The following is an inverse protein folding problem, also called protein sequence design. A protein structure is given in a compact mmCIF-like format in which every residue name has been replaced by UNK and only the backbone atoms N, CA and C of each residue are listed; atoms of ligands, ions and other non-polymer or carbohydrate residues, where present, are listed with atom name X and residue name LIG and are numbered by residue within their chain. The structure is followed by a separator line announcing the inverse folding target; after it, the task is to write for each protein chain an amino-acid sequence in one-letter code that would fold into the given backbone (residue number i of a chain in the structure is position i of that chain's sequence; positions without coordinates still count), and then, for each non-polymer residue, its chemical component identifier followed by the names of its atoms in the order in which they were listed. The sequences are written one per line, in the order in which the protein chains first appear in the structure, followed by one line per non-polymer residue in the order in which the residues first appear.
data_IF_007901704990
#
_entry.id   IF_007901704990
#
_cell.length_a   1.000
_cell.length_b   1.000
_cell.length_c   1.000
_cell.angle_alpha   90.00
_cell.angle_beta   90.00
_cell.angle_gamma   90.00
#
_symmetry.space_group_name_H-M   'P 1'
#
loop_
_entity.id
_entity.type
_entity.pdbx_description
1 polymer ?
#
# COMPACT_ATOMS: atom_id res chain seq x y z
N UNK A 1 10.64 -16.67 22.34
CA UNK A 1 9.30 -16.05 20.61
C UNK A 1 9.23 -14.92 20.87
N UNK A 2 9.43 -14.46 19.46
CA UNK A 2 9.10 -12.88 19.19
C UNK A 2 7.37 -12.61 18.83
N UNK A 3 7.27 -12.09 19.69
CA UNK A 3 6.48 -11.44 19.78
C UNK A 3 6.60 -9.77 19.64
N UNK A 4 5.74 -8.97 19.15
CA UNK A 4 5.79 -7.75 18.53
C UNK A 4 5.34 -6.90 19.61
N UNK A 5 4.33 -6.91 20.10
CA UNK A 5 3.89 -6.65 20.92
C UNK A 5 4.22 -7.61 22.57
N UNK A 6 3.79 -7.16 23.59
CA UNK A 6 3.51 -8.31 24.81
C UNK A 6 2.04 -8.01 25.18
N UNK A 7 1.75 -9.02 25.61
CA UNK A 7 0.22 -9.02 26.27
C UNK A 7 0.00 -7.87 27.25
N UNK A 8 1.01 -7.05 27.66
CA UNK A 8 0.72 -6.50 29.00
C UNK A 8 0.59 -5.03 27.92
N UNK A 9 1.49 -4.81 26.74
CA UNK A 9 1.59 -3.86 26.35
C UNK A 9 0.81 -3.51 25.35
N UNK A 10 0.06 -4.33 25.12
CA UNK A 10 -1.18 -4.43 23.92
C UNK A 10 -2.27 -3.46 24.41
N UNK A 11 -2.89 -3.69 26.11
CA UNK A 11 -3.49 -2.91 26.18
C UNK A 11 -3.35 -1.51 26.29
N UNK A 12 -2.41 -0.96 26.78
CA UNK A 12 -1.75 0.50 26.61
C UNK A 12 -1.74 0.91 25.22
N UNK A 13 -1.44 -0.05 23.96
CA UNK A 13 -1.29 0.53 22.52
C UNK A 13 -2.77 0.74 22.32
N UNK A 14 -3.67 -0.79 22.27
CA UNK A 14 -5.23 -0.16 21.69
C UNK A 14 -5.57 1.08 22.61
N UNK A 15 -5.66 1.55 24.06
CA UNK A 15 -6.29 2.25 24.45
C UNK A 15 -5.73 3.75 24.12
N UNK A 16 -4.58 3.55 23.97
CA UNK A 16 -3.66 5.24 23.25
C UNK A 16 -3.87 5.57 21.70
N UNK A 17 -4.81 4.68 21.32
CA UNK A 17 -5.11 5.30 19.88
C UNK A 17 -6.42 6.36 20.17
N UNK A 18 -6.21 7.27 19.40
CA UNK A 18 -7.25 8.34 19.03
C UNK A 18 -7.17 8.80 17.96
N UNK A 19 -7.90 9.59 17.87
CA UNK A 19 -8.70 10.41 16.24
C UNK A 19 -7.53 12.02 16.52
N UNK A 20 -6.96 11.93 14.76
CA UNK A 20 -6.12 13.10 14.72
C UNK A 20 -6.68 14.09 13.90
N UNK A 21 -6.62 15.07 13.59
CA UNK A 21 -7.05 15.81 12.78
C UNK A 21 -5.79 16.20 11.64
N UNK A 22 -6.28 16.68 10.49
CA UNK A 22 -5.45 16.54 9.23
C UNK A 22 -3.76 17.60 9.85
N UNK A 23 -3.85 18.67 10.54
CA UNK A 23 -3.24 19.60 10.65
C UNK A 23 -2.30 19.02 11.98
N UNK A 24 -2.66 17.82 12.44
CA UNK A 24 -1.57 16.87 13.84
C UNK A 24 -1.17 15.91 13.06
N UNK A 25 -0.92 15.40 11.79
CA UNK A 25 -0.58 14.67 10.77
C UNK A 25 1.19 15.15 10.56
N UNK A 26 1.95 13.57 11.00
CA UNK A 26 3.42 13.84 11.17
C UNK A 26 3.61 14.72 12.83
N UNK A 27 3.26 15.02 13.41
CA UNK A 27 3.09 15.70 14.72
C UNK A 27 4.18 14.42 15.56
N UNK A 28 4.99 14.88 16.60
CA UNK A 28 5.49 13.97 17.64
C UNK A 28 4.56 12.75 17.92
N UNK A 29 3.29 13.29 18.63
CA UNK A 29 2.38 12.47 19.04
C UNK A 29 1.87 11.90 18.23
N UNK A 30 1.25 11.97 17.19
CA UNK A 30 0.92 11.02 16.21
C UNK A 30 1.84 9.92 15.06
N UNK A 31 3.22 10.25 15.86
CA UNK A 31 4.39 9.52 15.08
C UNK A 31 4.10 7.87 16.59
N UNK A 32 4.42 8.51 17.97
CA UNK A 32 3.96 7.71 19.15
C UNK A 32 2.85 6.77 18.58
N UNK A 33 1.52 6.98 17.93
CA UNK A 33 0.07 6.31 17.67
C UNK A 33 0.96 5.10 16.63
N UNK A 34 1.72 6.28 15.54
CA UNK A 34 1.81 5.28 14.31
C UNK A 34 2.90 4.38 14.40
N UNK A 35 4.10 4.51 15.65
CA UNK A 35 4.90 3.12 15.89
C UNK A 35 3.43 2.21 16.29
N UNK A 36 2.78 2.38 17.47
CA UNK A 36 1.64 1.48 18.13
C UNK A 36 1.29 0.80 17.20
N UNK A 37 0.67 1.19 16.13
CA UNK A 37 -0.26 0.62 15.18
C UNK A 37 0.62 -0.25 14.36
N UNK A 38 1.65 0.21 14.07
CA UNK A 38 2.47 -0.65 13.18
C UNK A 38 2.89 -1.97 13.94
N UNK A 39 3.13 -1.95 15.21
CA UNK A 39 3.86 -2.83 15.95
C UNK A 39 2.18 -3.93 16.30
N UNK A 40 1.03 -3.37 16.10
CA UNK A 40 -0.05 -3.80 16.81
C UNK A 40 -0.23 -4.32 15.34
N UNK A 41 -0.25 -3.83 14.12
CA UNK A 41 -0.54 -4.77 12.65
C UNK A 41 0.71 -5.72 12.72
N UNK A 42 1.65 -5.56 13.09
CA UNK A 42 2.55 -6.69 12.96
C UNK A 42 2.17 -8.39 13.55
N UNK A 43 2.16 -7.95 15.18
CA UNK A 43 1.59 -8.79 15.38
C UNK A 43 0.53 -9.59 15.01
N UNK A 44 -0.57 -8.30 14.57
CA UNK A 44 -1.69 -8.86 14.43
C UNK A 44 -1.29 -10.09 12.98
N UNK A 45 -0.41 -10.20 12.20
CA UNK A 45 -0.57 -10.84 11.24
C UNK A 45 0.78 -11.93 11.37
N UNK A 46 1.29 -12.23 12.81
CA UNK A 46 2.28 -13.11 13.27
C UNK A 46 0.79 -13.82 14.01
N UNK A 47 -0.16 -13.89 14.38
CA UNK A 47 -0.98 -13.88 15.39
C UNK A 47 -1.44 -14.95 14.38
N UNK A 48 -2.19 -14.42 12.97
CA UNK A 48 -2.45 -15.26 11.88
C UNK A 48 -2.13 -16.08 10.96
N UNK A 49 -0.33 -15.89 10.70
CA UNK A 49 0.01 -16.89 10.53
C UNK A 49 0.54 -17.77 11.04
N UNK A 50 0.88 -17.87 12.16
CA UNK A 50 0.97 -18.99 13.27
C UNK A 50 0.01 -19.50 13.80
N UNK A 51 -1.25 -19.47 13.40
CA UNK A 51 -2.77 -19.83 13.95
C UNK A 51 -2.68 -19.80 15.52
N UNK A 52 -2.57 -18.51 16.17
CA UNK A 52 -2.67 -18.23 17.75
C UNK A 52 -4.10 -17.84 17.92
N UNK A 53 -4.21 -17.80 18.93
CA UNK A 53 -5.23 -16.51 19.53
C UNK A 53 -4.97 -15.43 18.93
N UNK A 54 -6.06 -14.72 18.25
CA UNK A 54 -6.29 -13.29 17.69
C UNK A 54 -6.54 -12.08 18.85
N UNK A 55 -5.58 -11.85 19.75
CA UNK A 55 -6.00 -11.34 20.63
C UNK A 55 -5.74 -9.69 20.77
N UNK A 56 -4.73 -9.38 19.67
CA UNK A 56 -5.20 -7.96 18.78
C UNK A 56 -6.56 -7.74 18.26
N UNK A 57 -7.16 -8.64 17.62
CA UNK A 57 -8.61 -8.14 17.40
C UNK A 57 -9.72 -7.98 18.26
N UNK A 58 -9.53 -8.70 18.80
CA UNK A 58 -10.24 -8.87 20.08
C UNK A 58 -10.22 -7.70 21.25
N UNK A 59 -9.43 -7.33 20.99
CA UNK A 59 -8.66 -5.86 22.09
C UNK A 59 -9.20 -4.30 21.25
N UNK A 60 -8.94 -4.63 19.68
CA UNK A 60 -9.56 -3.69 19.36
C UNK A 60 -10.99 -3.46 19.15
N UNK A 61 -11.78 -4.64 18.75
CA UNK A 61 -13.70 -4.85 18.99
C UNK A 61 -13.92 -3.95 20.37
N UNK A 62 -13.36 -4.93 21.33
CA UNK A 62 -13.94 -5.16 22.84
C UNK A 62 -14.10 -3.14 23.18
N UNK A 63 -12.66 -2.30 22.62
CA UNK A 63 -12.82 -1.07 22.77
C UNK A 63 -13.37 0.25 21.75
N UNK A 64 -13.92 -0.64 20.70
CA UNK A 64 -15.11 0.28 20.06
C UNK A 64 -13.59 0.90 19.10
N UNK A 65 -12.21 0.88 18.82
CA UNK A 65 -11.34 1.55 17.70
C UNK A 65 -11.38 1.14 16.66
N UNK A 66 -12.12 0.19 16.29
CA UNK A 66 -12.27 0.66 14.64
C UNK A 66 -13.16 1.33 13.88
N UNK A 67 -14.16 2.42 14.80
CA UNK A 67 -14.58 4.12 14.39
C UNK A 67 -12.88 4.62 14.42
N UNK A 68 -11.95 4.62 15.32
CA UNK A 68 -10.77 5.71 14.83
C UNK A 68 -9.99 4.77 13.95
N UNK A 69 -9.46 3.79 13.76
CA UNK A 69 -9.13 3.36 12.77
C UNK A 69 -9.33 3.78 11.43
N UNK A 70 -11.04 3.43 10.70
CA UNK A 70 -11.61 4.34 9.69
C UNK A 70 -11.22 6.15 9.77
N UNK A 71 -11.67 6.53 11.03
CA UNK A 71 -11.03 8.49 11.35
C UNK A 71 -9.71 8.51 10.43
N UNK A 72 -8.64 7.61 11.17
CA UNK A 72 -7.33 7.85 10.94
C UNK A 72 -6.94 7.58 9.19
N UNK A 73 -7.56 6.63 8.75
CA UNK A 73 -7.32 6.07 7.36
C UNK A 73 -8.01 7.31 6.01
N UNK A 74 -8.93 8.05 6.90
CA UNK A 74 -9.91 8.88 5.77
C UNK A 74 -9.15 10.34 6.15
N UNK A 75 -8.56 10.69 7.38
CA UNK A 75 -7.16 11.50 7.59
C UNK A 75 -6.16 11.47 6.92
N UNK A 76 -5.28 10.68 6.72
CA UNK A 76 -4.26 10.18 6.00
C UNK A 76 -4.39 10.49 4.86
N UNK A 77 -5.76 9.85 4.28
CA UNK A 77 -6.30 9.57 2.98
C UNK A 77 -6.80 11.56 2.25
N UNK A 78 -6.86 11.94 2.81
CA UNK A 78 -7.36 13.92 2.87
C UNK A 78 -6.52 14.14 2.95
N UNK A 79 -5.23 13.71 4.00
CA UNK A 79 -3.89 14.86 3.61
C UNK A 79 -3.02 14.26 2.49
N UNK A 80 -3.39 12.98 1.74
CA UNK A 80 -2.39 12.31 1.07
C UNK A 80 -2.75 12.86 -0.62
N UNK A 81 -4.08 12.84 -0.59
CA UNK A 81 -4.93 13.44 -1.74
C UNK A 81 -5.13 15.25 -1.76
N UNK A 82 -5.06 16.09 -0.76
CA UNK A 82 -4.86 17.22 -0.86
C UNK A 82 -4.12 18.10 0.14
N UNK A 83 -3.31 17.71 0.96
CA UNK A 83 -2.36 18.37 1.03
C UNK A 83 -0.87 18.02 1.00
N UNK A 84 -0.43 17.00 0.17
CA UNK A 84 0.42 16.23 -0.29
C UNK A 84 1.34 17.00 -1.71
N UNK A 85 -0.38 17.50 -2.66
CA UNK A 85 0.55 17.60 -3.91
C UNK A 85 0.41 19.21 -3.61
N UNK A 86 0.15 19.98 -2.17
CA UNK A 86 0.66 21.01 -1.97
C UNK A 86 2.06 21.54 -1.36
N UNK A 87 2.08 20.59 -0.81
CA UNK A 87 3.64 20.54 -0.03
C UNK A 87 4.65 19.85 -1.40
N UNK A 88 4.47 19.50 -2.61
CA UNK A 88 4.92 19.18 -3.60
C UNK A 88 4.94 20.42 -4.45
N UNK A 89 4.09 21.31 -4.56
CA UNK A 89 3.84 22.68 -5.16
C UNK A 89 5.12 23.75 -4.29
N UNK A 90 5.38 23.05 -2.82
CA UNK A 90 5.80 23.90 -1.81
C UNK A 90 7.62 24.08 -2.20
N UNK A 91 8.10 22.56 -1.64
CA UNK A 91 9.09 22.40 -2.41
C UNK A 91 9.42 20.78 -3.57
N UNK A 92 10.00 21.01 -4.68
CA UNK A 92 9.77 20.23 -5.66
C UNK A 92 11.04 18.64 -4.91
N UNK A 93 11.91 18.97 -4.52
CA UNK A 93 12.32 18.04 -4.17
C UNK A 93 12.80 17.90 -2.80
N UNK A 94 12.23 17.49 -1.84
CA UNK A 94 11.54 17.10 -0.40
C UNK A 94 13.08 16.24 0.09
N UNK A 95 14.46 16.61 0.93
CA UNK A 95 15.25 16.14 1.17
C UNK A 95 14.88 15.06 1.87
N UNK A 96 13.80 15.14 2.78
CA UNK A 96 13.24 14.19 4.04
C UNK A 96 11.89 13.68 3.62
N UNK A 97 12.08 12.77 2.59
CA UNK A 97 10.89 12.11 1.88
C UNK A 97 10.27 10.69 3.17
N UNK A 98 10.77 10.52 3.52
CA UNK A 98 10.96 9.26 5.07
C UNK A 98 9.81 9.75 5.71
N UNK A 99 9.59 11.01 6.01
CA UNK A 99 8.20 11.33 6.49
C UNK A 99 6.88 10.75 6.04
N UNK A 100 6.77 11.56 4.67
CA UNK A 100 5.94 11.06 3.79
C UNK A 100 5.71 9.83 3.64
N UNK A 101 6.48 8.95 3.29
CA UNK A 101 6.55 7.37 3.78
C UNK A 101 5.84 7.17 4.48
N UNK A 102 6.04 7.36 5.95
CA UNK A 102 5.82 7.00 7.41
C UNK A 102 4.33 7.44 7.13
N UNK A 103 3.88 8.62 6.75
CA UNK A 103 2.32 8.91 7.02
C UNK A 103 1.37 7.96 5.37
N UNK A 104 2.27 7.87 4.62
CA UNK A 104 1.36 6.86 3.77
C UNK A 104 1.38 5.07 4.05
N UNK A 105 2.58 4.81 5.01
CA UNK A 105 2.44 3.93 5.33
C UNK A 105 1.63 3.14 6.32
N UNK A 106 1.34 4.29 7.18
CA UNK A 106 0.67 4.15 8.39
C UNK A 106 -0.84 3.82 8.27
N UNK A 107 -1.30 4.50 6.74
CA UNK A 107 -2.20 4.07 6.13
C UNK A 107 -2.83 2.73 5.81
N UNK A 108 -1.73 2.30 5.02
CA UNK A 108 -1.55 1.00 4.59
C UNK A 108 -1.35 0.07 6.06
N UNK A 109 -1.17 0.23 7.02
CA UNK A 109 -0.96 -0.71 8.30
C UNK A 109 -2.89 -0.40 9.47
N UNK A 110 -3.27 0.71 8.89
CA UNK A 110 -4.61 0.80 9.50
C UNK A 110 -5.53 -0.18 8.53
N UNK A 111 -5.58 0.03 7.45
CA UNK A 111 -6.02 -0.40 6.61
C UNK A 111 -5.60 -2.28 6.50
N UNK A 112 -4.50 -2.90 7.10
CA UNK A 112 -4.20 -3.96 7.36
C UNK A 112 -5.03 -4.53 8.98
N UNK A 113 -5.07 -3.81 9.78
CA UNK A 113 -5.54 -3.92 11.16
C UNK A 113 -7.60 -4.55 10.54
N UNK A 114 -7.80 -2.89 9.87
CA UNK A 114 -9.48 -3.63 9.74
C UNK A 114 -9.68 -4.72 8.40
N UNK A 115 -8.69 -4.75 7.78
CA UNK A 115 -8.86 -6.46 7.41
C UNK A 115 -8.82 -7.77 8.10
N UNK A 116 -7.85 -7.93 8.85
CA UNK A 116 -7.85 -8.84 10.04
C UNK A 116 -8.93 -9.03 11.04
N UNK A 117 -9.35 -7.23 11.12
CA UNK A 117 -10.74 -7.41 12.36
C UNK A 117 -12.35 -7.75 11.37
N UNK A 118 -11.96 -7.41 10.28
CA UNK A 118 -13.68 -7.14 9.44
C UNK A 118 -13.92 -8.92 8.95
N UNK A 119 -12.39 -9.30 8.66
CA UNK A 119 -12.52 -10.75 8.37
C UNK A 119 -13.71 -11.70 9.45
N UNK A 120 -14.04 -11.55 10.65
CA UNK A 120 -14.81 -11.89 11.68
C UNK A 120 -16.03 -11.09 11.82
N UNK A 121 -17.49 -11.60 11.70
CA UNK A 121 -18.86 -10.97 11.86
C UNK A 121 -18.87 -9.97 13.18
N UNK A 122 -17.84 -10.45 14.32
CA UNK A 122 -18.25 -9.42 15.30
C UNK A 122 -17.60 -8.05 15.23
N UNK A 123 -16.76 -8.31 14.32
CA UNK A 123 -16.15 -6.75 13.36
C UNK A 123 -16.67 -6.23 12.88
N UNK A 124 -17.49 -6.73 12.51
CA UNK A 124 -18.73 -6.04 11.57
C UNK A 124 -19.67 -5.44 12.20
N UNK A 125 -20.29 -6.13 13.45
CA UNK A 125 -21.49 -5.67 14.17
C UNK A 125 -20.90 -4.65 15.14
N UNK A 126 -19.83 -4.13 15.46
CA UNK A 126 -19.18 -2.73 16.09
C UNK A 126 -18.85 -1.90 15.14
N UNK A 127 -18.94 -1.62 13.47
CA UNK A 127 -18.52 -0.74 12.92
C UNK A 127 -20.10 0.12 12.77
N UNK A 128 -20.91 -0.06 13.52
CA UNK A 128 -22.24 0.72 13.34
C UNK A 128 -22.82 2.08 12.38
N UNK A 129 -22.67 3.29 12.66
CA UNK A 129 -23.02 3.89 11.54
C UNK A 129 -21.84 4.38 10.82
N UNK A 130 -20.35 3.93 11.31
CA UNK A 130 -19.03 4.44 10.58
C UNK A 130 -18.76 3.70 9.74
N UNK A 131 -19.45 1.99 9.55
CA UNK A 131 -19.45 1.50 8.30
C UNK A 131 -20.03 2.31 6.86
N UNK A 132 -20.76 3.19 6.92
CA UNK A 132 -21.09 4.18 5.70
C UNK A 132 -19.63 4.69 4.44
N UNK A 133 -18.81 5.42 5.99
CA UNK A 133 -17.33 5.95 5.82
C UNK A 133 -16.66 5.07 5.29
N UNK A 134 -16.54 3.67 5.98
CA UNK A 134 -15.58 2.79 5.43
C UNK A 134 -15.94 2.32 4.00
N UNK A 135 -17.42 1.70 3.64
CA UNK A 135 -17.81 1.84 2.14
C UNK A 135 -17.39 2.40 1.16
N UNK A 136 -17.46 3.86 1.36
CA UNK A 136 -17.10 5.10 0.50
C UNK A 136 -15.02 5.02 0.71
N UNK A 137 -14.31 4.69 1.44
CA UNK A 137 -13.25 4.69 1.58
C UNK A 137 -12.95 3.36 0.66
N UNK A 138 -13.17 2.43 0.80
CA UNK A 138 -13.16 1.34 0.16
C UNK A 138 -13.43 1.34 -1.54
N UNK A 139 -14.30 1.80 -2.08
CA UNK A 139 -15.05 2.15 -2.77
C UNK A 139 -14.21 2.97 -3.79
N UNK A 140 -13.47 4.02 -3.13
CA UNK A 140 -12.35 4.89 -3.66
C UNK A 140 -11.55 4.35 -4.18
N UNK A 141 -10.86 3.59 -3.13
CA UNK A 141 -9.28 2.86 -3.07
C UNK A 141 -9.34 1.88 -4.60
N UNK A 142 -10.01 1.20 -4.34
CA UNK A 142 -10.73 0.20 -5.43
C UNK A 142 -10.81 0.82 -6.67
N UNK A 143 -11.56 1.93 -6.80
CA UNK A 143 -11.51 2.89 -8.50
C UNK A 143 -10.17 3.06 -8.51
N UNK A 144 -9.63 3.89 -7.57
CA UNK A 144 -7.64 3.93 -7.83
C UNK A 144 -6.99 2.74 -8.23
N UNK A 145 -6.75 1.76 -7.41
CA UNK A 145 -6.17 0.68 -7.86
C UNK A 145 -7.28 0.34 -9.67
N UNK A 146 -7.82 0.22 -9.96
CA UNK A 146 -8.45 0.33 -11.27
C UNK A 146 -7.70 1.27 -12.84
N UNK A 147 -7.77 3.15 -11.86
CA UNK A 147 -7.09 3.63 -12.67
C UNK A 147 -5.45 3.28 -12.85
N UNK A 148 -5.02 3.11 -11.72
CA UNK A 148 -3.76 2.88 -11.93
C UNK A 148 -3.15 1.85 -12.98
N UNK A 149 -4.10 0.72 -12.93
CA UNK A 149 -3.69 -0.76 -13.35
C UNK A 149 -3.61 -0.28 -15.09
N UNK A 150 -4.88 0.47 -14.93
CA UNK A 150 -5.46 1.46 -16.77
C UNK A 150 -4.14 1.93 -16.85
N UNK A 151 -3.82 3.01 -16.25
CA UNK A 151 -2.08 3.76 -16.45
C UNK A 151 -1.13 2.83 -16.70
N UNK A 152 -1.44 1.55 -16.83
CA UNK A 152 0.33 0.77 -17.24
C UNK A 152 1.16 0.41 -16.07
N UNK A 153 0.57 0.51 -14.60
CA UNK A 153 1.36 0.52 -13.11
C UNK A 153 2.36 -0.53 -13.35
N UNK A 154 1.81 -1.67 -14.16
CA UNK A 154 2.68 -2.75 -14.20
C UNK A 154 3.57 -2.69 -15.27
N UNK A 155 3.50 -2.42 -16.42
CA UNK A 155 4.49 -1.98 -17.24
C UNK A 155 5.72 -1.53 -17.18
N UNK A 156 5.58 -0.28 -16.14
CA UNK A 156 6.58 0.60 -15.86
C UNK A 156 7.90 -0.16 -14.96
N UNK A 157 7.69 -1.00 -14.56
CA UNK A 157 9.14 -1.36 -13.40
C UNK A 157 10.50 -1.82 -14.54
N UNK A 158 9.99 -2.17 -15.75
CA UNK A 158 11.52 -2.67 -16.51
C UNK A 158 11.91 -2.04 -17.24
N UNK A 159 11.87 -0.55 -16.90
CA UNK A 159 12.60 0.88 -17.79
C UNK A 159 13.26 1.87 -16.73
N UNK A 160 14.45 1.19 -15.36
CA UNK A 160 14.83 1.95 -14.77
C UNK A 160 16.01 2.10 -15.18
N UNK A 161 15.68 3.19 -15.74
CA UNK A 161 17.34 4.04 -16.19
C UNK A 161 17.85 4.53 -15.00
N UNK A 162 19.00 4.58 -14.44
CA UNK A 162 19.33 4.57 -12.69
C UNK A 162 19.29 6.22 -12.39
N UNK A 163 19.11 7.16 -12.87
CA UNK A 163 19.37 8.44 -13.17
C UNK A 163 17.68 8.66 -12.73
N UNK A 164 17.00 8.49 -12.16
CA UNK A 164 15.70 9.19 -12.18
C UNK A 164 15.61 10.05 -10.30
N UNK A 165 14.72 11.07 -10.54
CA UNK A 165 14.80 12.02 -9.02
C UNK A 165 14.18 11.39 -7.90
N UNK A 166 14.37 12.04 -6.97
CA UNK A 166 13.52 11.37 -5.13
C UNK A 166 12.23 11.78 -5.69
N UNK A 167 11.66 12.62 -6.64
CA UNK A 167 10.15 12.50 -6.33
C UNK A 167 9.86 11.37 -7.31
N UNK A 168 9.85 10.82 -8.48
CA UNK A 168 9.93 9.80 -8.88
C UNK A 168 9.77 8.70 -7.95
N UNK A 169 10.70 8.61 -7.04
CA UNK A 169 10.32 7.09 -6.17
C UNK A 169 9.52 7.58 -5.12
N UNK A 170 9.37 8.87 -4.72
CA UNK A 170 8.01 8.99 -3.73
C UNK A 170 6.59 8.44 -4.82
N UNK A 171 6.68 9.23 -5.84
CA UNK A 171 5.65 8.96 -6.70
C UNK A 171 4.94 7.41 -6.64
N UNK A 172 6.43 6.93 -7.09
CA UNK A 172 6.53 5.14 -6.96
C UNK A 172 6.02 4.17 -5.76
N UNK A 173 6.18 5.05 -4.55
CA UNK A 173 6.25 4.17 -3.24
C UNK A 173 4.27 4.69 -2.89
N UNK A 174 4.35 5.85 -3.32
CA UNK A 174 2.35 6.49 -3.35
C UNK A 174 1.72 5.47 -4.44
N UNK A 175 2.37 4.88 -5.52
CA UNK A 175 1.24 4.57 -6.45
C UNK A 175 1.13 2.76 -5.72
N UNK A 176 2.26 2.47 -5.13
CA UNK A 176 2.34 1.18 -4.19
C UNK A 176 1.57 0.71 -3.31
N UNK A 177 1.75 1.80 -2.44
CA UNK A 177 0.82 1.71 -1.13
C UNK A 177 -0.79 1.85 -1.59
N UNK A 178 -1.35 2.97 -2.63
CA UNK A 178 -2.34 2.84 -2.88
C UNK A 178 -3.14 1.30 -4.26
N UNK A 179 -1.88 0.92 -4.61
CA UNK A 179 -2.07 -0.27 -5.28
C UNK A 179 -2.32 -1.63 -3.97
N UNK A 180 -1.56 -1.82 -2.91
CA UNK A 180 -1.71 -2.36 -1.73
C UNK A 180 -3.14 -2.03 -1.10
N UNK A 181 -3.40 -1.24 -0.47
CA UNK A 181 -4.49 -0.64 0.09
C UNK A 181 -5.71 -1.41 -0.30
N UNK A 182 -5.45 -0.76 -1.99
CA UNK A 182 -6.69 -0.91 -2.98
C UNK A 182 -6.65 -2.25 -2.96
N UNK A 183 -6.08 -3.59 -3.10
CA UNK A 183 -6.21 -4.40 -2.83
C UNK A 183 -6.99 -5.32 -1.60
N UNK A 184 -6.35 -4.79 -0.41
CA UNK A 184 -7.00 -4.91 1.10
C UNK A 184 -8.72 -4.57 1.14
N UNK A 185 -8.59 -3.39 0.69
CA UNK A 185 -10.27 -3.03 0.00
C UNK A 185 -11.15 -3.94 -0.41
N UNK A 186 -10.49 -5.09 -0.98
CA UNK A 186 -11.57 -5.70 -2.25
C UNK A 186 -12.21 -6.83 -0.83
N UNK A 187 -11.51 -7.20 -0.24
CA UNK A 187 -11.15 -8.48 0.62
C UNK A 187 -12.28 -7.57 1.64
N UNK A 188 -12.25 -6.19 2.27
CA UNK A 188 -12.92 -5.33 3.15
C UNK A 188 -13.95 -5.03 2.83
N UNK A 189 -14.98 -5.41 1.18
CA UNK A 189 -15.99 -4.61 0.65
C UNK A 189 -16.66 -6.37 0.31
N UNK A 190 -15.82 -7.70 0.34
CA UNK A 190 -16.29 -8.56 0.48
C UNK A 190 -16.86 -9.10 1.86
N UNK A 191 -16.25 -8.47 2.92
CA UNK A 191 -16.65 -9.13 4.16
C UNK A 191 -17.81 -8.02 4.67
N UNK A 192 -17.76 -6.72 4.23
CA UNK A 192 -19.36 -6.33 4.20
C UNK A 192 -20.25 -6.51 3.36
N UNK A 193 -19.83 -6.97 2.63
CA UNK A 193 -20.81 -7.58 1.37
C UNK A 193 -22.02 -9.59 1.64
N UNK A 194 -20.72 -9.70 2.72
CA UNK A 194 -20.63 -11.10 3.49
C UNK A 194 -22.17 -11.17 4.61
N UNK A 195 -21.78 -9.71 5.44
CA UNK A 195 -22.66 -9.55 6.43
C UNK A 195 -23.37 -8.61 6.46
N UNK A 196 -23.94 -7.70 5.42
CA UNK A 196 -24.74 -6.74 5.60
C UNK A 196 -26.31 -6.52 5.86
N UNK A 197 -26.44 -7.98 6.38
CA UNK A 197 -28.08 -8.02 7.05
C UNK A 197 -27.64 -7.21 8.84
N UNK A 198 -26.62 -7.64 9.06
CA UNK A 198 -26.12 -6.88 10.59
C UNK A 198 -26.12 -5.08 10.50
N UNK A 199 -25.52 -4.81 9.26
CA UNK A 199 -25.81 -3.56 9.29
C UNK A 199 -27.39 -2.38 8.79
N UNK A 200 -27.12 -1.23 9.51
CA UNK A 200 -28.53 -0.62 8.93
C UNK A 200 -28.74 -0.25 6.99
N UNK A 201 -29.76 -0.19 6.82
CA UNK A 201 -30.67 -0.57 5.60
C UNK A 201 -29.78 1.00 4.88
N UNK A 202 -29.26 2.16 5.24
CA UNK A 202 -28.53 3.01 4.10
C UNK A 202 -27.34 2.44 3.82
N UNK A 203 -26.57 1.04 4.54
CA UNK A 203 -25.42 0.42 3.98
C UNK A 203 -25.27 -0.27 2.85
N UNK A 204 -26.53 -1.19 2.60
CA UNK A 204 -27.07 -2.02 1.75
C UNK A 204 -27.10 -0.67 0.12
N UNK A 205 -27.82 0.20 0.42
CA UNK A 205 -27.83 1.01 -0.34
C UNK A 205 -26.77 2.08 -0.95
N UNK A 206 -26.14 2.59 0.08
CA UNK A 206 -24.60 2.97 -0.34
C UNK A 206 -23.71 2.08 -1.68
N UNK A 207 -23.56 0.63 -0.99
CA UNK A 207 -23.36 -0.28 -1.70
C UNK A 207 -23.69 -0.50 -3.21
N UNK A 208 -24.80 -0.35 -3.28
CA UNK A 208 -25.96 -0.56 -4.39
C UNK A 208 -25.85 0.59 -5.90
N UNK A 209 -26.02 2.04 -4.81
CA UNK A 209 -26.67 2.50 -5.65
C UNK A 209 -25.70 4.01 -5.39
N UNK A 210 -25.08 4.33 -4.64
CA UNK A 210 -23.88 5.60 -4.76
C UNK A 210 -23.17 5.06 -5.56
N UNK A 211 -22.59 3.27 -4.87
CA UNK A 211 -21.00 3.20 -5.44
C UNK A 211 -21.09 2.09 -6.42
N UNK A 212 -22.54 1.72 -6.94
CA UNK A 212 -22.71 0.49 -7.63
C UNK A 212 -21.52 -0.63 -7.56
N UNK A 213 -20.97 -0.73 -6.37
CA UNK A 213 -19.64 -2.25 -5.93
C UNK A 213 -19.69 -3.22 -6.96
N UNK A 214 -21.06 -3.87 -6.60
CA UNK A 214 -21.59 -5.08 -8.39
C UNK A 214 -20.59 -4.58 -9.47
N UNK A 215 -20.46 -3.18 -9.95
CA UNK A 215 -20.57 -2.98 -11.22
C UNK A 215 -18.71 -2.54 -10.77
N UNK A 216 -18.25 -1.79 -9.94
CA UNK A 216 -16.84 -1.55 -9.54
C UNK A 216 -15.82 -2.93 -9.56
N UNK A 217 -16.42 -4.21 -9.06
CA UNK A 217 -15.91 -5.28 -8.81
C UNK A 217 -15.73 -5.87 -10.04
N UNK A 218 -17.13 -6.48 -11.06
CA UNK A 218 -16.96 -6.50 -12.45
C UNK A 218 -15.65 -5.88 -13.55
N UNK A 219 -15.48 -4.62 -13.14
CA UNK A 219 -14.51 -4.33 -13.95
C UNK A 219 -12.81 -4.55 -12.87
N UNK A 220 -12.56 -4.33 -11.63
CA UNK A 220 -12.09 -5.06 -11.29
C UNK A 220 -11.85 -6.48 -12.04
N UNK A 221 -12.61 -7.24 -11.54
CA UNK A 221 -12.25 -8.53 -12.37
C UNK A 221 -12.18 -8.65 -13.73
N UNK A 222 -12.30 -7.94 -14.32
CA UNK A 222 -11.64 -7.79 -15.66
C UNK A 222 -10.69 -7.41 -16.40
N UNK A 223 -10.03 -6.36 -15.25
CA UNK A 223 -8.71 -5.82 -15.17
C UNK A 223 -7.45 -6.78 -14.93
N UNK A 224 -8.12 -7.29 -13.84
CA UNK A 224 -7.24 -8.44 -13.12
C UNK A 224 -5.73 -7.48 -11.96
N UNK A 225 -5.59 -6.75 -10.97
CA UNK A 225 -4.73 -6.17 -10.90
C UNK A 225 -4.04 -7.04 -10.00
N UNK A 226 -4.30 -7.83 -10.05
CA UNK A 226 -2.96 -9.54 -9.42
C UNK A 226 -2.44 -9.59 -10.33
N UNK A 227 -2.67 -9.72 -11.69
CA UNK A 227 -1.91 -10.06 -13.26
C UNK A 227 -1.14 -9.41 -13.48
N UNK A 228 0.62 -9.49 -13.59
CA UNK A 228 1.01 -9.32 -14.57
C UNK A 228 2.07 -9.90 -15.75
N UNK A 229 2.03 -9.49 -17.03
CA UNK A 229 2.97 -9.98 -18.13
C UNK A 229 4.06 -9.27 -17.92
N UNK A 230 4.94 -10.20 -18.13
CA UNK A 230 6.41 -9.63 -17.68
C UNK A 230 7.29 -10.34 -18.79
N UNK A 231 8.71 -10.03 -19.47
CA UNK A 231 9.29 -10.36 -20.48
C UNK A 231 9.59 -11.94 -19.95
N UNK A 232 9.46 -12.25 -18.53
CA UNK A 232 9.98 -13.90 -18.03
C UNK A 232 8.86 -14.62 -18.23
N UNK A 233 7.04 -14.15 -18.22
CA UNK A 233 6.56 -15.34 -18.14
C UNK A 233 4.90 -14.18 -17.29
N UNK A 234 4.20 -14.74 -16.45
CA UNK A 234 2.73 -14.02 -16.11
C UNK A 234 3.39 -14.16 -14.39
N UNK A 235 3.29 -13.39 -14.07
CA UNK A 235 3.41 -12.79 -12.40
C UNK A 235 2.05 -12.98 -11.82
N UNK A 236 1.46 -13.13 -10.76
CA UNK A 236 0.60 -13.04 -9.79
C UNK A 236 0.96 -12.43 -8.13
N UNK A 237 0.15 -11.74 -7.74
CA UNK A 237 0.21 -10.92 -6.36
C UNK A 237 -0.15 -11.87 -5.63
N UNK A 238 0.91 -12.70 -4.66
CA UNK A 238 0.58 -13.45 -3.76
C UNK A 238 1.47 -13.16 -2.85
N UNK A 239 0.87 -13.15 -1.48
CA UNK A 239 1.46 -12.76 0.02
C UNK A 239 2.26 -11.31 0.19
N UNK A 240 1.50 -10.32 -0.88
CA UNK A 240 2.15 -9.04 -0.62
C UNK A 240 3.35 -8.68 -1.66
N UNK A 241 3.10 -10.00 -2.64
CA UNK A 241 4.97 -10.51 -3.19
C UNK A 241 4.43 -10.84 -4.53
N UNK A 242 5.11 -10.14 -5.79
CA UNK A 242 4.96 -10.55 -7.21
C UNK A 242 5.70 -12.27 -6.83
N UNK A 243 5.08 -13.09 -7.69
CA UNK A 243 5.58 -14.41 -7.62
C UNK A 243 5.25 -14.86 -9.10
N UNK A 244 6.35 -15.59 -9.75
CA UNK A 244 6.45 -16.39 -11.11
C UNK A 244 5.10 -17.37 -10.58
N UNK A 245 4.43 -17.71 -11.63
CA UNK A 245 3.44 -18.71 -11.38
C UNK A 245 3.44 -19.63 -12.39
N UNK A 246 3.83 -20.58 -12.55
CA UNK A 246 3.67 -22.36 -12.83
C UNK A 246 2.51 -22.13 -13.98
N UNK A 247 1.56 -22.46 -13.31
CA UNK A 247 0.36 -22.34 -13.94
C UNK A 247 -0.51 -21.28 -13.67
N UNK A 248 -1.50 -20.64 -14.70
CA UNK A 248 -1.86 -19.14 -14.86
C UNK A 248 -3.16 -19.36 -14.28
N UNK A 249 -3.75 -20.84 -14.41
CA UNK A 249 -5.01 -21.08 -13.33
C UNK A 249 -5.78 -20.89 -12.23
N UNK A 250 -4.33 -21.37 -11.63
CA UNK A 250 -4.19 -21.14 -9.96
C UNK A 250 -4.75 -19.58 -9.51
N UNK A 251 -6.26 -19.56 -8.74
CA UNK A 251 -7.07 -18.68 -8.38
C UNK A 251 -5.73 -18.28 -7.09
N UNK A 252 -5.54 -16.49 -7.26
CA UNK A 252 -5.32 -15.93 -5.97
C UNK A 252 -6.08 -15.31 -5.00
N UNK A 253 -5.55 -14.82 -3.72
CA UNK A 253 -6.27 -14.78 -2.83
C UNK A 253 -7.05 -13.57 -3.15
N UNK A 254 -6.86 -12.13 -3.80
CA UNK A 254 -7.25 -11.40 -4.02
C UNK A 254 -8.76 -10.96 -4.90
N UNK A 255 -8.48 -12.25 -5.94
CA UNK A 255 -9.31 -12.75 -7.13
C UNK A 255 -10.34 -13.72 -6.39
N UNK A 256 -9.99 -14.48 -5.43
CA UNK A 256 -11.42 -14.74 -5.00
C UNK A 256 -12.32 -14.52 -4.17
N UNK A 257 -11.63 -13.35 -3.64
CA UNK A 257 -12.25 -12.43 -2.58
C UNK A 257 -13.22 -11.29 -3.79
N UNK A 258 -12.73 -11.18 -4.39
CA UNK A 258 -13.99 -10.11 -5.32
C UNK A 258 -14.93 -11.05 -5.90
N UNK A 259 -14.17 -12.17 -6.50
CA UNK A 259 -15.50 -13.29 -6.99
C UNK A 259 -16.65 -13.65 -5.71
N UNK A 260 -15.88 -13.73 -4.43
CA UNK A 260 -16.93 -14.18 -3.49
C UNK A 260 -17.86 -12.78 -3.67
N UNK A 261 -17.20 -11.54 -3.49
CA UNK A 261 -18.04 -10.08 -3.23
C UNK A 261 -19.19 -9.95 -3.85
N UNK A 262 -19.06 -9.95 -5.54
CA UNK A 262 -19.85 -10.20 -6.80
C UNK A 262 -21.20 -11.37 -5.88
N UNK A 263 -20.70 -12.70 -5.83
CA UNK A 263 -21.74 -13.51 -5.25
C UNK A 263 -22.76 -12.77 -4.24
N UNK A 264 -22.11 -12.82 -2.79
CA UNK A 264 -22.50 -12.24 -1.69
C UNK A 264 -23.82 -11.16 -2.22
N UNK A 265 -23.27 -10.06 -3.05
CA UNK A 265 -23.68 -9.25 -3.53
C UNK A 265 -25.33 -9.55 -4.44
N UNK A 266 -25.65 -10.41 -5.28
CA UNK A 266 -26.06 -10.58 -6.52
C UNK A 266 -27.40 -11.70 -5.86
N UNK A 267 -26.65 -12.79 -4.83
CA UNK A 267 -27.34 -13.71 -4.27
C UNK A 267 -28.16 -13.71 -3.29
N UNK A 268 -28.02 -12.12 -2.88
CA UNK A 268 -28.71 -12.11 -1.11
C UNK A 268 -29.87 -11.16 -1.88
N UNK A 269 -31.12 -12.23 -1.29
CA UNK A 269 -32.48 -11.20 -1.20
C UNK A 269 -32.55 -10.09 -0.99
N UNK A 270 -32.23 -9.59 0.19
CA UNK A 270 -32.28 -8.37 0.82
C UNK A 270 -32.22 -7.24 0.43
N UNK A 271 -30.22 -7.51 -0.98
CA UNK A 271 -29.45 -6.33 -1.28
C UNK A 271 -30.42 -6.37 -2.40
N UNK A 272 -30.44 -7.10 -3.31
CA UNK A 272 -30.71 -7.57 -4.65
C UNK A 272 -32.39 -6.75 -4.65
N UNK A 273 -33.14 -6.58 -3.60
CA UNK A 273 -34.52 -6.08 -4.10
C UNK A 273 -34.87 -4.38 -3.95
N UNK A 274 -33.13 -4.04 -3.81
CA UNK A 274 -32.67 -2.66 -3.98
C UNK A 274 -31.75 -2.57 -5.56
N UNK A 275 -31.31 -3.40 -5.99
CA UNK A 275 -30.49 -3.42 -6.65
C UNK A 275 -31.38 -3.30 -8.24
N UNK A 276 -31.76 -2.17 -8.76
CA UNK A 276 -32.07 -1.87 -10.24
C UNK A 276 -31.57 -2.48 -11.15
N UNK A 277 -31.59 -3.68 -11.58
CA UNK A 277 -31.28 -3.97 -12.92
C UNK A 277 -31.12 -2.94 -13.94
N UNK A 278 -30.57 -2.37 -14.84
CA UNK A 278 -30.45 -1.33 -15.85
C UNK A 278 -29.78 -2.66 -17.19
N UNK A 279 -30.04 -1.26 -18.71
CA UNK A 279 -29.23 -2.71 -19.79
C UNK A 279 -28.12 -2.43 -19.81
N UNK A 280 -27.42 -1.28 -18.66
CA UNK A 280 -26.14 -1.13 -18.82
C UNK A 280 -25.52 -2.57 -17.80
N UNK A 281 -25.84 -2.20 -16.70
CA UNK A 281 -25.46 -3.03 -15.47
C UNK A 281 -25.17 -4.41 -15.96
N UNK A 282 -26.36 -5.18 -16.54
CA UNK A 282 -27.26 -6.26 -17.39
C UNK A 282 -25.45 -6.68 -18.17
N UNK A 283 -25.30 -5.88 -19.28
CA UNK A 283 -24.12 -5.68 -20.00
C UNK A 283 -23.11 -6.26 -19.68
N UNK A 284 -23.08 -4.93 -18.30
CA UNK A 284 -21.41 -5.59 -17.69
C UNK A 284 -21.01 -6.73 -16.92
N UNK A 285 -22.35 -7.03 -15.65
CA UNK A 285 -22.55 -8.41 -15.26
C UNK A 285 -22.59 -9.24 -16.19
N UNK A 286 -22.60 -9.54 -17.66
CA UNK A 286 -22.50 -10.25 -18.43
C UNK A 286 -21.05 -10.66 -19.15
N UNK A 287 -20.17 -9.64 -19.03
CA UNK A 287 -19.07 -10.01 -18.77
C UNK A 287 -17.81 -11.11 -17.88
N UNK A 288 -18.98 -11.23 -16.87
CA UNK A 288 -18.05 -12.18 -16.04
C UNK A 288 -18.62 -13.30 -16.75
N UNK A 289 -19.71 -13.70 -17.40
CA UNK A 289 -19.98 -15.02 -17.84
C UNK A 289 -18.67 -15.46 -18.59
N UNK A 290 -18.05 -14.37 -19.74
CA UNK A 290 -16.86 -15.25 -20.27
C UNK A 290 -15.80 -15.19 -18.76
N UNK A 291 -15.45 -15.15 -18.25
CA UNK A 291 -14.29 -15.33 -17.33
C UNK A 291 -14.34 -16.26 -16.71
N UNK A 292 -16.09 -16.82 -16.49
CA UNK A 292 -16.33 -18.13 -15.77
C UNK A 292 -15.93 -19.44 -16.21
N UNK A 293 -14.89 -19.84 -16.22
CA UNK A 293 -14.52 -21.03 -17.20
C UNK A 293 -14.10 -21.83 -16.05
N UNK A 294 -14.30 -23.45 -16.39
CA UNK A 294 -14.33 -24.74 -15.85
C UNK A 294 -13.37 -24.29 -15.00
N UNK A 295 -12.22 -24.42 -15.07
CA UNK A 295 -11.69 -24.62 -13.99
C UNK A 295 -10.99 -24.17 -12.69
N UNK A 296 -11.51 -22.25 -13.36
CA UNK A 296 -12.61 -21.59 -12.01
C UNK A 296 -13.52 -22.02 -11.95
N UNK A 297 -14.05 -23.16 -11.78
CA UNK A 297 -15.35 -23.09 -10.97
C UNK A 297 -15.22 -24.40 -10.44
N UNK A 298 -14.27 -25.57 -10.88
CA UNK A 298 -13.49 -26.82 -10.38
C UNK A 298 -12.98 -26.35 -9.07
N UNK A 299 -12.38 -24.96 -8.98
CA UNK A 299 -11.79 -24.20 -8.05
C UNK A 299 -12.31 -23.54 -6.91
N UNK A 300 -13.16 -22.97 -7.64
CA UNK A 300 -14.39 -21.77 -6.51
C UNK A 300 -16.14 -22.41 -7.32
N UNK A 301 -16.46 -23.31 -6.22
CA UNK A 301 -17.25 -23.94 -6.68
C UNK A 301 -18.94 -23.49 -6.31
N UNK A 302 -18.86 -22.42 -5.33
CA UNK A 302 -20.06 -21.37 -5.35
C UNK A 302 -20.41 -20.78 -6.28
N UNK A 303 -19.53 -20.28 -7.30
CA UNK A 303 -19.33 -19.32 -8.49
C UNK A 303 -20.48 -20.26 -9.58
N UNK A 304 -20.83 -21.54 -9.02
CA UNK A 304 -21.57 -22.44 -10.26
C UNK A 304 -23.05 -21.37 -10.07
N UNK A 305 -23.44 -21.82 -8.72
CA UNK A 305 -25.23 -20.50 -8.45
C UNK A 305 -24.78 -19.20 -8.98
N UNK A 306 -23.70 -18.64 -9.02
CA UNK A 306 -23.16 -17.09 -9.30
C UNK A 306 -23.70 -17.45 -11.29
N UNK A 307 -22.96 -18.41 -11.57
CA UNK A 307 -22.90 -18.55 -13.06
C UNK A 307 -24.73 -18.67 -13.46
N UNK A 308 -25.26 -19.98 -12.89
CA UNK A 308 -26.56 -19.95 -13.13
C UNK A 308 -27.48 -18.90 -12.73
N UNK A 309 -27.48 -17.80 -11.88
CA UNK A 309 -28.12 -16.44 -11.34
C UNK A 309 -27.74 -15.51 -12.88
N UNK A 310 -26.68 -15.49 -13.31
CA UNK A 310 -26.27 -14.24 -14.44
C UNK A 310 -26.72 -14.99 -15.68
N UNK A 311 -26.96 -16.43 -16.04
CA UNK A 311 -27.09 -16.79 -17.30
C UNK A 311 -28.86 -16.67 -17.53
N UNK A 312 -29.64 -16.53 -16.22
CA UNK A 312 -31.00 -16.82 -16.03
C UNK A 312 -31.50 -15.07 -16.25
N UNK A 313 -30.48 -14.21 -15.78
CA UNK A 313 -31.14 -12.53 -15.51
C UNK A 313 -30.41 -12.49 -17.14
N UNK A 314 -29.25 -12.58 -17.94
CA UNK A 314 -29.70 -12.45 -19.10
C UNK A 314 -30.47 -12.94 -20.48
N UNK A 315 -31.09 -13.76 -19.67
CA UNK A 315 -32.32 -14.36 -20.68
C UNK A 315 -33.51 -13.70 -20.02
N UNK A 316 -33.74 -13.33 -18.84
CA UNK A 316 -34.90 -12.74 -18.29
C UNK A 316 -35.42 -11.14 -18.27
N UNK A 317 -34.34 -10.14 -19.23
CA UNK A 317 -34.48 -8.83 -19.46
C UNK A 317 -34.33 -8.07 -17.82
N UNK A 318 -34.64 -6.54 -18.36
CA UNK A 318 -34.56 -5.70 -17.33
C UNK A 318 -35.92 -5.78 -16.51
N UNK A 319 -35.80 -6.54 -15.00
CA UNK A 319 -36.86 -6.10 -14.32
C UNK A 319 -36.62 -4.90 -13.25
N UNK A 320 -36.51 -3.67 -13.80
CA UNK A 320 -36.62 -2.46 -13.08
C UNK A 320 -37.90 -2.34 -12.00
N UNK A 321 -37.52 -2.67 -10.74
CA UNK A 321 -38.26 -2.20 -9.75
C UNK A 321 -38.37 -1.14 -9.59
N UNK A 322 -39.02 0.27 -9.13
CA UNK A 322 -39.43 1.59 -8.67
C UNK A 322 -38.56 0.85 -7.22
N UNK A 323 -37.27 2.27 -6.96
CA UNK A 323 -36.61 2.39 -5.87
C UNK A 323 -37.61 2.97 -4.96
N UNK A 324 -37.55 2.91 -3.72
CA UNK A 324 -38.26 3.14 -2.47
C UNK A 324 -37.47 4.90 -2.38
N UNK A 325 -37.82 5.49 -2.20
CA UNK A 325 -37.31 6.83 -1.60
C UNK A 325 -37.02 6.58 0.34
N UNK A 326 -36.14 6.53 0.50
CA UNK A 326 -35.21 6.24 1.85
C UNK A 326 -34.89 7.55 2.43
N UNK A 327 -34.53 8.25 3.04
CA UNK A 327 -34.00 8.88 3.88
C UNK A 327 -32.66 8.48 4.04
N UNK A 328 -31.44 9.26 3.89
CA UNK A 328 -30.03 8.41 3.39
C UNK A 328 -29.22 8.79 4.75
N UNK A 329 -28.55 8.35 5.83
CA UNK A 329 -27.76 8.92 6.43
C UNK A 329 -26.12 9.23 5.67
N UNK A 330 -25.45 10.25 6.42
CA UNK A 330 -24.79 10.53 5.36
C UNK A 330 -23.26 10.06 6.34
N UNK A 331 -22.34 10.34 6.09
CA UNK A 331 -20.63 9.38 6.24
C UNK A 331 -20.69 10.83 7.34
N UNK A 332 -20.31 10.72 8.60
CA UNK A 332 -19.96 11.44 9.47
C UNK A 332 -18.55 11.64 9.76
N UNK A 333 -17.75 10.75 9.60
CA UNK A 333 -16.44 11.10 9.78
C UNK A 333 -15.49 11.73 8.75
N UNK A 334 -16.06 11.64 7.24
CA UNK A 334 -15.65 11.90 6.20
C UNK A 334 -16.09 14.01 6.16
N UNK A 335 -17.35 13.75 6.66
CA UNK A 335 -17.85 15.16 7.15
C UNK A 335 -17.15 16.40 8.40
N UNK A 336 -16.70 15.60 9.34
CA UNK A 336 -16.44 16.59 10.14
C UNK A 336 -14.76 16.88 10.13
N UNK A 337 -14.47 15.89 9.38
CA UNK A 337 -12.73 16.33 8.72
C UNK A 337 -12.74 17.34 8.01
N UNK A 338 -13.91 17.52 6.96
CA UNK A 338 -13.86 18.88 5.94
C UNK A 338 -14.14 19.94 6.87
N UNK A 339 -14.87 20.13 7.81
CA UNK A 339 -15.27 21.08 8.55
C UNK A 339 -14.46 21.51 9.41
N UNK A 340 -13.58 20.37 9.71
CA UNK A 340 -12.36 20.46 10.89
C UNK A 340 -11.09 21.48 10.17
N UNK A 341 -11.25 21.00 8.84
CA UNK A 341 -10.36 21.78 8.13
C UNK A 341 -10.81 23.12 7.52
N UNK A 342 -12.29 23.25 7.22
CA UNK A 342 -12.65 24.56 6.55
C UNK A 342 -12.46 25.65 7.57
N UNK A 343 -12.60 25.13 8.88
CA UNK A 343 -12.16 25.65 10.26
C UNK A 343 -11.00 26.61 10.46
N UNK A 344 -10.26 25.49 10.12
CA UNK A 344 -8.36 25.92 9.90
C UNK A 344 -8.21 26.32 9.14
N UNK A 345 -8.81 27.16 8.18
CA UNK A 345 -8.15 27.95 7.20
C UNK A 345 -7.97 27.24 5.97
N UNK A 346 -8.55 26.34 5.73
CA UNK A 346 -8.28 25.09 4.47
C UNK A 346 -6.93 24.46 4.47
N UNK A 347 -6.76 23.62 3.26
CA UNK A 347 -5.98 23.04 2.69
C UNK A 347 -4.82 23.29 2.52
N UNK A 348 -4.59 24.68 1.85
CA UNK A 348 -3.04 25.30 1.73
C UNK A 348 -3.07 26.06 3.40
N UNK A 349 -3.21 26.40 3.77
CA UNK A 349 -2.65 26.93 5.39
C UNK A 349 -2.84 25.64 5.77
N UNK A 350 -2.58 24.66 5.78
CA UNK A 350 -2.23 23.42 6.93
C UNK A 350 -1.09 22.66 5.85
N UNK A 351 -0.90 22.84 4.81
CA UNK A 351 0.22 22.82 4.13
C UNK A 351 1.20 23.73 4.50
N UNK A 352 1.28 24.85 4.54
CA UNK A 352 2.04 25.63 5.31
C UNK A 352 2.94 25.75 6.56
N UNK A 353 1.35 25.51 7.46
CA UNK A 353 2.46 25.05 8.67
C UNK A 353 3.05 23.62 9.37
N UNK A 354 2.19 22.85 7.96
CA UNK A 354 3.39 21.32 8.04
C UNK A 354 4.52 21.36 7.12
N UNK A 355 4.84 22.54 6.31
CA UNK A 355 6.45 22.91 5.90
C UNK A 355 7.41 22.61 7.23
N UNK A 356 7.46 23.19 8.16
CA UNK A 356 7.87 23.43 8.66
C UNK A 356 8.49 21.76 9.46
N UNK A 357 7.67 20.87 9.30
CA UNK A 357 8.12 19.51 10.01
C UNK A 357 8.19 18.59 8.70
N UNK A 358 7.51 18.89 7.80
CA UNK A 358 8.17 17.42 6.51
C UNK A 358 8.96 18.23 5.63
N UNK A 359 9.07 19.31 5.53
CA UNK A 359 10.35 20.08 4.74
C UNK A 359 11.58 20.77 5.85
N UNK A 360 11.57 20.35 7.14
CA UNK A 360 12.37 20.52 7.78
C UNK A 360 13.57 20.16 7.30
N UNK A 361 15.01 20.81 7.20
CA UNK A 361 16.08 20.93 6.87
C UNK A 361 17.18 19.83 7.65
N UNK A 362 16.73 20.25 8.80
CA UNK A 362 17.29 19.47 10.40
C UNK A 362 17.86 18.49 10.69
N UNK A 363 19.35 18.12 10.12
CA UNK A 363 19.58 16.84 9.89
C UNK A 363 19.56 16.33 11.07
N UNK A 364 20.01 16.69 12.41
CA UNK A 364 19.91 16.22 13.46
C UNK A 364 18.23 15.49 13.75
N UNK A 365 17.21 16.40 13.64
CA UNK A 365 15.75 15.81 13.77
C UNK A 365 15.88 14.83 13.01
N UNK A 366 16.08 15.12 11.14
CA UNK A 366 15.29 13.73 10.76
C UNK A 366 16.22 12.35 11.09
N UNK A 367 17.66 12.71 11.14
CA UNK A 367 18.18 11.50 12.17
C UNK A 367 18.06 10.64 12.82
N UNK A 368 17.41 11.87 13.88
CA UNK A 368 16.43 11.35 15.71
C UNK A 368 15.35 10.79 14.91
N UNK A 369 14.55 11.40 14.08
CA UNK A 369 13.20 10.37 13.72
C UNK A 369 13.52 8.86 12.83
N UNK A 370 14.43 9.24 11.91
CA UNK A 370 14.32 8.56 11.55
C UNK A 370 15.07 7.10 11.85
N UNK A 371 16.19 7.14 12.76
CA UNK A 371 16.41 6.32 13.89
C UNK A 371 15.53 5.45 15.31
N UNK A 372 14.47 6.50 15.19
CA UNK A 372 13.37 6.30 16.16
C UNK A 372 12.51 5.15 15.01
N UNK A 373 12.29 5.79 14.04
CA UNK A 373 11.06 5.01 13.42
C UNK A 373 12.04 3.30 13.08
N UNK A 374 13.12 3.30 12.40
CA UNK A 374 14.05 2.19 11.76
C UNK A 374 14.04 1.47 13.14
N UNK A 375 13.65 1.60 14.69
CA UNK A 375 13.69 0.54 15.53
C UNK A 375 11.95 -0.08 15.53
N UNK A 376 11.34 0.67 14.76
CA UNK A 376 9.87 0.21 14.86
C UNK A 376 9.87 -1.14 13.22
N UNK A 377 10.48 -0.41 12.17
CA UNK A 377 10.81 -1.20 10.92
C UNK A 377 11.90 -2.04 11.21
N UNK A 378 11.14 -3.23 11.21
CA UNK A 378 12.75 -4.24 11.29
C UNK A 378 13.24 -4.13 10.43
N UNK A 379 14.41 -4.18 10.48
CA UNK A 379 15.70 -4.30 9.92
C UNK A 379 15.61 -4.60 8.41
N UNK A 380 14.76 -4.86 7.49
CA UNK A 380 14.49 -5.51 6.07
C UNK A 380 14.42 -4.33 5.29
N UNK A 381 13.40 -3.21 5.61
CA UNK A 381 13.68 -1.45 5.16
C UNK A 381 14.64 -0.55 5.89
N UNK A 382 15.14 -0.98 6.65
CA UNK A 382 16.64 -0.06 7.01
C UNK A 382 17.82 -0.37 5.84
N UNK A 383 17.91 -1.86 5.21
CA UNK A 383 18.58 -1.94 4.27
C UNK A 383 18.65 -1.08 3.06
N UNK A 384 17.18 -0.78 2.46
CA UNK A 384 16.55 -0.39 1.79
C UNK A 384 16.87 1.48 1.71
N UNK A 385 16.73 1.67 2.83
CA UNK A 385 16.72 3.26 3.47
C UNK A 385 18.42 3.84 3.76
N UNK A 386 18.82 2.68 4.34
CA UNK A 386 20.64 3.24 4.78
C UNK A 386 21.37 3.22 3.26
N UNK A 387 21.04 2.52 2.44
CA UNK A 387 21.40 2.12 0.87
C UNK A 387 21.27 3.98 0.57
N UNK A 388 20.04 4.51 0.80
CA UNK A 388 19.24 5.42 -0.10
C UNK A 388 19.87 6.62 0.50
N UNK A 389 20.30 6.53 2.39
CA UNK A 389 21.37 7.47 2.78
C UNK A 389 22.71 7.69 2.74
N UNK A 390 23.18 6.56 2.48
CA UNK A 390 24.72 6.50 2.17
C UNK A 390 24.83 7.19 0.51
N UNK A 391 23.95 6.72 -0.46
CA UNK A 391 24.10 7.06 -2.08
C UNK A 391 23.74 9.06 -1.47
N UNK A 392 23.60 9.57 -0.66
CA UNK A 392 23.83 11.10 -0.46
C UNK A 392 24.83 11.40 0.52
N UNK A 393 25.86 10.33 1.42
CA UNK A 393 26.85 10.61 1.74
C UNK A 393 28.16 10.71 0.98
N UNK A 394 28.09 9.91 -0.78
CA UNK A 394 29.03 10.35 -1.03
C UNK A 394 29.64 11.59 -1.81
N UNK A 395 29.05 12.74 -1.53
CA UNK A 395 29.05 14.27 -1.86
C UNK A 395 30.10 14.83 -1.39
N UNK A 396 30.59 15.00 0.22
CA UNK A 396 30.86 15.69 0.81
C UNK A 396 31.97 14.63 1.91
N UNK A 397 33.30 14.12 1.41
CA UNK A 397 34.23 13.85 2.54
C UNK A 397 34.74 14.01 3.92
N UNK A 398 35.02 12.11 4.17
CA UNK A 398 35.54 12.19 5.28
C UNK A 398 36.95 10.94 4.93
N UNK A 399 38.40 11.95 4.50
CA UNK A 399 39.23 11.47 5.44
C UNK A 399 38.86 10.67 7.44
N UNK A 400 40.01 10.33 7.00
CA UNK A 400 40.75 9.65 8.47
C UNK A 400 40.21 8.69 9.49
N UNK A 401 40.51 7.09 9.00
CA UNK A 401 41.26 6.88 9.80
C UNK A 401 41.13 5.58 11.00
N UNK A 402 41.19 3.93 10.75
CA UNK A 402 41.59 3.10 11.59
C UNK A 402 40.44 2.15 11.70
N UNK A 403 39.87 0.46 11.71
CA UNK A 403 40.66 -0.09 11.53
C UNK A 403 40.15 -1.62 11.94
N UNK A 404 40.06 -3.20 11.41
CA UNK A 404 41.11 -3.35 10.73
C UNK A 404 40.08 -4.61 9.93
N UNK A 405 40.20 -5.17 8.92
CA UNK A 405 41.97 -6.16 8.90
C UNK A 405 41.74 -6.91 7.52
N UNK A 406 42.83 -6.70 6.51
CA UNK A 406 42.95 -7.72 5.77
C UNK A 406 43.91 -7.07 4.32
N UNK A 407 45.14 -6.63 4.37
CA UNK A 407 46.06 -6.37 2.70
C UNK A 407 46.28 -5.19 2.90
N UNK A 408 46.72 -4.39 3.37
CA UNK A 408 47.16 -3.27 2.80
C UNK A 408 48.59 -3.01 2.33
N UNK A 409 48.52 -2.79 1.16
CA UNK A 409 49.39 -2.55 0.27
C UNK A 409 49.30 -1.36 -0.54
N UNK A 410 50.12 -0.01 0.47
CA UNK A 410 49.74 1.35 -0.37
C UNK A 410 50.13 1.80 -2.12
N UNK A 411 49.49 0.79 -3.43
CA UNK A 411 50.27 0.68 -4.46
C UNK A 411 49.88 2.33 -4.84
N UNK A 412 50.68 2.68 -5.96
CA UNK A 412 50.93 4.02 -5.89
C UNK A 412 50.56 4.18 -7.85
N UNK A 413 49.51 4.69 -8.82
CA UNK A 413 49.48 4.89 -10.13
C UNK A 413 51.14 5.04 -10.90
N UNK A 414 51.10 4.19 -11.38
CA UNK A 414 52.15 3.57 -12.60
C UNK A 414 52.15 5.00 -13.12
N UNK A 415 51.13 5.97 -13.68
CA UNK A 415 51.12 7.01 -14.54
C UNK A 415 51.06 8.72 -13.95
N UNK A 416 50.62 8.55 -13.38
CA UNK A 416 50.38 9.83 -12.00
C UNK A 416 50.82 9.83 -10.55
N UNK A 417 51.23 8.71 -9.77
CA UNK A 417 51.66 8.49 -8.28
C UNK A 417 50.78 8.60 -7.51
N UNK A 418 49.60 9.20 -7.78
CA UNK A 418 48.27 9.09 -6.53
C UNK A 418 48.08 7.87 -6.69
N UNK A 419 47.38 7.47 -5.46
CA UNK A 419 47.01 6.25 -4.61
C UNK A 419 45.90 5.85 -5.74
N UNK A 420 46.20 4.57 -6.14
CA UNK A 420 45.69 3.35 -7.18
C UNK A 420 44.63 2.42 -6.44
N UNK A 421 43.55 2.66 -6.50
CA UNK A 421 42.53 1.71 -6.09
C UNK A 421 42.17 0.49 -7.29
N UNK A 422 42.13 0.51 -8.01
CA UNK A 422 42.44 -0.73 -9.63
C UNK A 422 43.77 -0.96 -10.13
N UNK A 423 43.60 -2.42 -9.97
CA UNK A 423 45.41 -3.41 -10.47
C UNK A 423 44.74 -3.67 -12.00
N UNK A 424 45.57 -4.04 -12.86
CA UNK A 424 45.63 -4.40 -14.31
C UNK A 424 44.97 -5.62 -14.08
N UNK A 425 43.86 -5.81 -15.10
CA UNK A 425 42.75 -7.22 -14.97
C UNK A 425 44.06 -8.48 -15.13
N UNK A 426 44.87 -8.11 -16.67
CA UNK A 426 45.77 -9.11 -17.23
C UNK A 426 46.44 -9.24 -16.00
N UNK A 427 48.09 -8.50 -15.82
CA UNK A 427 48.86 -8.90 -15.10
C UNK A 427 48.92 -9.08 -13.55
N UNK A 428 48.11 -8.20 -13.29
CA UNK A 428 47.49 -8.00 -11.88
C UNK A 428 48.73 -7.47 -10.96
N UNK A 429 49.86 -6.67 -11.61
CA UNK A 429 50.92 -6.50 -10.67
C UNK A 429 50.89 -5.00 -10.67
N UNK A 430 50.48 -4.32 -11.31
CA UNK A 430 50.11 -2.60 -11.51
C UNK A 430 49.21 -2.32 -11.50
N UNK A 431 49.06 -0.84 -10.86
CA UNK A 431 48.32 -0.53 -10.07
C UNK A 431 47.69 0.89 -10.58
N UNK A 432 46.52 1.63 -10.83
CA UNK A 432 46.11 2.50 -11.42
C UNK A 432 44.82 3.03 -10.52
N UNK A 433 45.04 4.52 -10.99
CA UNK A 433 43.87 5.33 -9.79
C UNK A 433 42.70 4.95 -10.76
N UNK A 434 42.79 5.15 -12.19
CA UNK A 434 41.46 5.62 -12.84
C UNK A 434 41.52 4.66 -14.29
N UNK A 435 40.70 4.51 -15.03
CA UNK A 435 41.02 3.96 -16.40
C UNK A 435 41.51 5.03 -17.29
N UNK A 436 41.67 6.58 -17.00
CA UNK A 436 42.35 7.14 -18.36
C UNK A 436 44.38 6.83 -18.21
N UNK A 437 44.15 7.06 -16.66
CA UNK A 437 45.65 6.70 -16.61
C UNK A 437 46.10 4.97 -16.97
N UNK A 438 45.37 3.98 -16.84
CA UNK A 438 46.22 3.00 -17.33
C UNK A 438 45.94 2.93 -18.79
N UNK A 439 44.97 3.48 -19.50
CA UNK A 439 45.08 3.78 -20.91
C UNK A 439 46.57 4.53 -21.22
N UNK A 440 46.33 5.66 -20.82
CA UNK A 440 48.40 6.44 -20.95
C UNK A 440 49.13 5.25 -20.48
N UNK A 441 49.31 4.62 -20.11
CA UNK A 441 50.48 3.44 -19.82
C UNK A 441 50.67 2.60 -20.46
N UNK A 442 49.14 1.84 -21.39
CA UNK A 442 48.84 0.87 -21.55
C UNK A 442 49.98 0.66 -23.02
N UNK A 443 50.48 1.47 -24.09
CA UNK A 443 51.34 1.58 -25.34
C UNK A 443 52.70 1.30 -24.41
N UNK A 444 53.26 1.35 -23.04
CA UNK A 444 54.22 0.63 -22.63
C UNK A 444 54.25 -0.18 -21.60
N UNK A 445 53.13 -0.24 -21.04
CA UNK A 445 53.06 -1.51 -20.32
C UNK A 445 52.43 -2.64 -20.65
N UNK A 446 51.67 -2.60 -22.00
CA UNK A 446 51.43 -4.06 -22.31
C UNK A 446 52.52 -4.86 -22.99
N UNK A 447 53.89 -4.25 -23.39
CA UNK A 447 55.00 -5.69 -23.78
C UNK A 447 55.05 -6.32 -22.67
N UNK A 448 54.86 -5.70 -21.12
CA UNK A 448 55.47 -6.44 -19.90
C UNK A 448 54.27 -6.84 -19.53
N UNK A 449 53.01 -6.73 -19.51
CA UNK A 449 51.68 -7.47 -19.05
C UNK A 449 51.30 -8.67 -19.88
N UNK A 450 52.53 -8.60 -21.50
CA UNK A 450 51.80 -9.75 -22.04
C UNK A 450 53.09 -10.99 -21.72
N UNK A 451 54.20 -10.52 -21.18
CA UNK A 451 55.26 -11.73 -20.83
C UNK A 451 54.98 -12.39 -18.99
N UNK A 452 53.90 -12.00 -18.58
CA UNK A 452 53.96 -12.86 -17.30
C UNK A 452 52.43 -13.24 -17.45
#
# INVERSE_FOLDING_TARGET
MVNFVYPEEMYLFVESIRPFEVREVGSSKWLEVHEMILRLSQQAALELTQNREEEVKEFLISRDKLRVLIHEAYCVTLWKTRVLPHLLEIDPNPQATFLIYTVLYHEAALVALLDVCLYHPSGCETLQESVLDLIDYCAQAVSQVIGLVSMGYHENETKLDVDEAVLTELERQKRDFIYKIGLRCISVLNYIADNVALFHLSAARRLLVTHDIPWLIVDVLCFRPWQRKTSKGIQKFIEEKWTNVDDVTKIVKPEAQAWFCVRQLLLNAQIMDNYAFNEARCKQLSKLLGLMHETLLDQLPPLIELKVFLSRMTLSGNTAKSQPLLLEDIPQIQEDLLKDVEESGGFYQIAQDQDAVFLSKNKEDICALATRLSKAYGTDLLCELEQNLDDLKVGEEKDADAGGDGDDADHTCATCQAKAKKKCAGCKKVHYCTRDCQLKDWPQHKVVCLKN
#
